data_IF_445348590900
#
_entry.id   IF_445348590900
#
_cell.length_a   1.000
_cell.length_b   1.000
_cell.length_c   1.000
_cell.angle_alpha   90.00
_cell.angle_beta   90.00
_cell.angle_gamma   90.00
#
_symmetry.space_group_name_H-M   'P 1'
#
loop_
_entity.id
_entity.type
_entity.pdbx_description
1 polymer ?
#
# COMPACT_ATOMS: atom_id res chain seq x y z
N UNK A 1 -7.81 15.62 5.31
CA UNK A 1 -7.05 14.67 5.37
C UNK A 1 -6.53 13.93 3.86
N UNK A 2 -5.49 13.05 3.31
CA UNK A 2 -4.68 12.64 2.78
C UNK A 2 -5.30 11.49 1.90
N UNK A 3 -4.98 11.21 0.31
CA UNK A 3 -5.67 10.62 -0.17
C UNK A 3 -4.78 9.98 -1.31
N UNK A 4 -4.84 8.81 -1.48
CA UNK A 4 -4.05 7.95 -2.40
C UNK A 4 -4.92 6.92 -3.05
N UNK A 5 -4.79 6.05 -4.20
CA UNK A 5 -5.18 4.97 -4.80
C UNK A 5 -4.47 3.92 -5.02
N UNK A 6 -5.11 2.64 -5.42
CA UNK A 6 -4.25 1.64 -5.50
C UNK A 6 -4.96 1.17 -6.62
N UNK A 7 -3.72 0.63 -7.49
CA UNK A 7 -4.24 -0.33 -9.05
C UNK A 7 -4.21 -1.67 -8.65
N UNK A 8 -4.78 -2.42 -8.69
CA UNK A 8 -5.22 -3.92 -8.30
C UNK A 8 -5.12 -4.76 -9.19
N UNK A 9 -5.56 -4.41 -10.57
CA UNK A 9 -5.75 -5.25 -11.96
C UNK A 9 -5.35 -4.75 -13.01
N UNK A 10 -4.81 -5.23 -14.34
CA UNK A 10 -4.25 -4.92 -15.26
C UNK A 10 -4.93 -5.77 -16.58
N UNK A 11 -6.04 -6.06 -16.20
CA UNK A 11 -6.63 -7.16 -17.21
C UNK A 11 -7.64 -5.60 -18.12
N UNK A 12 -7.04 -5.44 -19.22
CA UNK A 12 -7.85 -4.76 -20.26
C UNK A 12 -7.93 -5.24 -21.73
N UNK A 13 -9.00 -4.53 -22.19
CA UNK A 13 -9.24 -4.96 -23.77
C UNK A 13 -8.25 -4.48 -24.21
N UNK A 14 -7.71 -5.74 -25.15
CA UNK A 14 -6.55 -5.49 -26.04
C UNK A 14 -5.24 -5.42 -25.69
N UNK A 15 -4.98 -6.48 -24.55
CA UNK A 15 -3.43 -6.62 -23.48
C UNK A 15 -2.60 -5.01 -23.94
N UNK A 16 -1.05 -6.11 -23.85
CA UNK A 16 -0.13 -5.47 -23.67
C UNK A 16 0.19 -4.00 -23.99
N UNK A 17 -0.10 -3.35 -25.35
CA UNK A 17 -0.07 -1.94 -25.30
C UNK A 17 -1.32 -1.06 -24.36
N UNK A 18 -2.76 -1.60 -24.53
CA UNK A 18 -4.09 -1.18 -23.79
C UNK A 18 -3.21 -0.74 -22.43
N UNK A 19 -2.30 -1.84 -21.88
CA UNK A 19 -1.69 -2.04 -20.19
C UNK A 19 -1.06 -0.77 -20.12
N UNK A 20 -0.33 -0.29 -20.93
CA UNK A 20 1.01 0.89 -20.67
C UNK A 20 -0.25 2.31 -20.67
N UNK A 21 -1.06 2.22 -21.54
CA UNK A 21 -2.00 3.31 -21.78
C UNK A 21 -2.63 3.40 -21.00
N UNK A 22 -3.61 2.83 -20.30
CA UNK A 22 -4.28 2.73 -19.28
C UNK A 22 -3.34 3.19 -17.61
N UNK A 23 -2.49 2.28 -17.71
CA UNK A 23 -1.68 2.70 -16.75
C UNK A 23 -1.27 4.48 -16.66
N UNK A 24 -0.63 4.58 -17.56
CA UNK A 24 -0.26 6.43 -18.44
C UNK A 24 -1.43 6.94 -17.81
N UNK A 25 -2.75 6.70 -18.05
CA UNK A 25 -3.71 7.73 -18.01
C UNK A 25 -4.54 7.42 -16.20
N UNK A 26 -4.39 6.20 -15.72
CA UNK A 26 -4.80 6.27 -14.31
C UNK A 26 -3.91 7.23 -13.65
N UNK A 27 -2.46 7.22 -13.61
CA UNK A 27 -1.70 7.62 -12.84
C UNK A 27 -1.85 9.31 -13.34
N UNK A 28 -1.61 9.76 -14.35
CA UNK A 28 -1.60 11.21 -14.75
C UNK A 28 -3.32 11.76 -14.27
N UNK A 29 -4.45 11.27 -14.41
CA UNK A 29 -5.70 11.60 -13.86
C UNK A 29 -5.65 11.40 -12.47
N UNK A 30 -5.27 10.85 -11.55
CA UNK A 30 -4.93 10.68 -10.16
C UNK A 30 -4.07 11.99 -9.81
N UNK A 31 -2.90 11.97 -10.15
CA UNK A 31 -1.86 13.11 -10.44
C UNK A 31 -3.16 14.35 -10.36
N UNK A 32 -3.79 14.37 -11.38
CA UNK A 32 -4.37 15.97 -11.43
C UNK A 32 -5.54 16.34 -10.85
N UNK A 33 -6.27 14.71 -10.49
CA UNK A 33 -7.46 15.08 -9.42
C UNK A 33 -7.06 15.41 -8.09
N UNK A 34 -5.63 15.40 -7.85
CA UNK A 34 -5.18 15.81 -6.67
C UNK A 34 -4.81 14.25 -5.31
N UNK A 35 -4.85 13.38 -6.14
CA UNK A 35 -4.19 11.98 -4.96
C UNK A 35 -3.25 12.38 -4.97
N UNK A 36 -2.48 11.88 -3.80
CA UNK A 36 -0.95 12.27 -3.25
C UNK A 36 -0.25 10.84 -3.42
N UNK A 37 -0.71 10.08 -3.90
CA UNK A 37 -0.14 8.66 -4.28
C UNK A 37 -0.67 7.27 -5.29
N UNK A 38 -0.20 7.09 -5.56
CA UNK A 38 -0.27 5.44 -6.95
C UNK A 38 0.09 4.80 -6.21
N UNK A 39 -0.76 3.55 -5.81
CA UNK A 39 -0.04 2.18 -5.24
C UNK A 39 0.00 1.17 -6.18
N UNK A 40 0.65 0.69 -6.27
CA UNK A 40 0.16 -0.93 -7.15
C UNK A 40 0.46 -2.60 -5.79
N UNK A 41 0.21 -3.04 -5.92
CA UNK A 41 -0.04 -4.70 -5.33
C UNK A 41 1.54 -5.42 -6.04
N UNK A 42 2.65 -5.88 -5.00
CA UNK A 42 3.82 -6.50 -4.74
C UNK A 42 3.32 -8.18 -5.20
N UNK A 43 2.41 -8.53 -6.34
CA UNK A 43 2.36 -9.72 -6.86
C UNK A 43 2.95 -10.14 -8.12
N UNK A 44 3.13 -11.33 -8.24
CA UNK A 44 3.50 -11.79 -9.55
C UNK A 44 2.48 -12.86 -10.29
N UNK A 45 1.41 -13.47 -9.40
CA UNK A 45 0.11 -13.84 -9.46
C UNK A 45 -0.95 -12.74 -9.44
N UNK A 46 -2.29 -12.43 -10.25
CA UNK A 46 -3.52 -12.06 -9.55
C UNK A 46 -3.83 -12.89 -8.24
N UNK A 47 -4.75 -11.95 -7.70
CA UNK A 47 -4.67 -12.58 -5.93
C UNK A 47 -6.62 -12.99 -6.10
N UNK A 48 -6.82 -13.63 -5.23
CA UNK A 48 -8.38 -14.05 -4.94
C UNK A 48 -9.10 -12.77 -4.65
N UNK A 49 -10.41 -12.33 -5.18
CA UNK A 49 -11.22 -11.41 -4.70
C UNK A 49 -10.71 -9.99 -5.80
N UNK A 50 -9.92 -10.12 -6.33
CA UNK A 50 -9.30 -8.91 -7.54
C UNK A 50 -9.71 -9.63 -8.85
N UNK A 51 -8.72 -10.93 -8.55
CA UNK A 51 -9.25 -11.74 -10.43
C UNK A 51 -8.50 -13.28 -10.30
N UNK A 52 -8.67 -13.43 -11.43
CA UNK A 52 -7.96 -15.60 -11.47
C UNK A 52 -6.20 -15.00 -11.11
N UNK A 53 -6.17 -16.62 -11.07
CA UNK A 53 -4.31 -16.39 -10.65
C UNK A 53 -3.77 -15.95 -12.35
N UNK A 54 -4.48 -16.38 -13.23
CA UNK A 54 -3.65 -16.15 -14.56
C UNK A 54 -3.79 -14.58 -15.08
N UNK A 55 -4.70 -13.93 -14.73
CA UNK A 55 -4.53 -12.64 -15.14
C UNK A 55 -3.36 -12.38 -15.24
N UNK A 56 -3.44 -11.26 -15.98
CA UNK A 56 -2.48 -10.00 -16.22
C UNK A 56 -1.89 -9.40 -14.81
N UNK A 57 -0.74 -9.58 -14.25
CA UNK A 57 -0.29 -9.02 -12.81
C UNK A 57 0.82 -8.00 -13.51
N UNK A 58 1.51 -7.09 -13.36
CA UNK A 58 2.92 -6.50 -13.09
C UNK A 58 3.57 -6.94 -11.95
N UNK A 59 4.98 -6.91 -12.44
CA UNK A 59 5.82 -6.50 -11.00
C UNK A 59 6.11 -5.50 -10.40
N UNK A 60 5.83 -5.58 -9.64
CA UNK A 60 5.31 -3.57 -8.71
C UNK A 60 6.75 -3.04 -8.52
N UNK A 61 7.59 -2.86 -8.31
CA UNK A 61 8.58 -2.41 -8.74
C UNK A 61 8.82 -1.62 -10.10
N UNK A 62 8.92 -2.31 -10.88
CA UNK A 62 9.04 -1.87 -12.16
C UNK A 62 8.17 -1.05 -12.86
N UNK A 63 6.90 -1.30 -11.97
CA UNK A 63 5.74 -0.58 -12.53
C UNK A 63 5.52 0.83 -12.21
N UNK A 64 6.29 0.63 -10.67
CA UNK A 64 5.98 2.53 -10.57
C UNK A 64 7.50 2.83 -11.01
N UNK A 65 8.38 2.11 -11.57
CA UNK A 65 9.70 3.03 -12.29
C UNK A 65 9.21 3.47 -13.77
N UNK A 66 8.34 2.87 -14.40
CA UNK A 66 7.18 3.54 -15.65
C UNK A 66 6.34 4.22 -14.66
N UNK A 67 5.99 4.91 -14.10
CA UNK A 67 5.00 5.49 -13.75
C UNK A 67 5.82 6.54 -13.18
N UNK A 68 6.72 6.49 -12.56
CA UNK A 68 7.71 7.52 -12.21
C UNK A 68 7.97 8.63 -13.39
N UNK A 69 7.85 8.08 -14.17
CA UNK A 69 8.12 8.81 -15.85
C UNK A 69 6.95 9.45 -16.33
N UNK A 70 5.77 8.85 -15.56
CA UNK A 70 4.44 9.33 -16.55
C UNK A 70 3.93 10.82 -15.33
N UNK A 71 4.20 10.75 -14.29
CA UNK A 71 3.89 11.58 -13.53
C UNK A 71 4.94 12.16 -13.04
N UNK A 72 4.59 13.32 -11.94
CA UNK A 72 5.84 14.48 -11.74
C UNK A 72 5.09 15.11 -10.54
N UNK A 73 4.35 14.81 -9.57
CA UNK A 73 4.26 15.38 -7.80
C UNK A 73 3.66 14.06 -7.12
N UNK A 74 2.68 13.25 -7.74
CA UNK A 74 2.01 12.01 -7.29
C UNK A 74 3.67 10.89 -6.84
N UNK A 75 2.97 10.85 -5.40
CA UNK A 75 4.12 9.82 -4.79
C UNK A 75 3.69 8.27 -5.29
N UNK A 76 4.22 7.37 -5.05
CA UNK A 76 5.16 5.72 -5.75
C UNK A 76 5.27 5.00 -4.47
N UNK A 77 4.48 3.92 -5.10
CA UNK A 77 5.24 2.89 -3.59
C UNK A 77 4.19 1.65 -4.34
N UNK A 78 4.57 0.36 -3.42
CA UNK A 78 3.92 -0.55 -3.37
C UNK A 78 2.96 -1.26 -2.19
N UNK A 79 1.69 -1.42 -1.98
CA UNK A 79 1.04 -1.75 -0.87
C UNK A 79 0.52 -2.79 -0.98
N UNK A 80 1.62 -4.42 -0.17
CA UNK A 80 2.69 -3.36 0.26
C UNK A 80 3.92 -5.06 -0.07
N UNK A 81 5.07 -4.03 -0.16
CA UNK A 81 6.34 -5.52 -1.22
C UNK A 81 6.17 -6.44 0.10
N UNK A 82 5.94 -7.65 -0.57
CA UNK A 82 6.06 -9.11 0.43
C UNK A 82 8.17 -8.97 0.83
N UNK A 83 8.39 -9.31 2.01
CA UNK A 83 9.93 -9.30 2.44
C UNK A 83 10.20 -9.97 2.43
N UNK A 84 9.69 -11.27 1.77
CA UNK A 84 10.17 -13.02 1.51
C UNK A 84 10.48 -12.87 -0.30
N UNK A 85 10.23 -11.71 -1.05
CA UNK A 85 10.60 -11.88 -2.42
C UNK A 85 11.70 -11.11 -2.51
N UNK A 86 12.65 -10.48 -2.02
CA UNK A 86 13.53 -9.75 -1.92
C UNK A 86 14.16 -9.65 -1.28
N UNK A 87 16.04 -9.75 -1.36
CA UNK A 87 16.95 -9.44 -0.19
C UNK A 87 16.65 -7.86 0.57
N UNK A 88 16.99 -7.91 1.48
CA UNK A 88 16.31 -6.49 2.14
C UNK A 88 17.24 -5.07 1.68
N UNK A 89 18.61 -5.51 1.81
CA UNK A 89 19.45 -4.70 0.79
C UNK A 89 19.35 -4.35 -0.48
N UNK A 90 18.76 -5.37 -1.31
CA UNK A 90 18.63 -5.38 -2.64
C UNK A 90 17.38 -4.61 -3.13
N UNK A 91 16.31 -4.77 -1.49
CA UNK A 91 14.94 -3.80 -2.00
C UNK A 91 15.67 -2.30 -1.77
N UNK A 92 16.46 -2.29 -0.50
CA UNK A 92 16.76 -0.91 -0.30
C UNK A 92 17.25 -0.16 -1.33
N UNK A 93 18.18 -0.81 -1.89
CA UNK A 93 18.53 -0.51 -3.28
C UNK A 93 17.76 -0.33 -4.63
N UNK A 94 16.91 -0.84 -4.62
CA UNK A 94 16.05 -0.51 -5.89
C UNK A 94 14.19 0.76 -5.47
N UNK A 95 14.65 1.16 -3.89
CA UNK A 95 13.96 1.88 -3.16
C UNK A 95 14.69 3.37 -3.57
N UNK A 96 15.83 3.45 -3.21
CA UNK A 96 16.73 4.32 -3.12
C UNK A 96 16.67 5.04 -4.65
N UNK A 97 17.14 3.82 -5.68
CA UNK A 97 17.09 4.67 -7.04
C UNK A 97 15.45 4.62 -7.58
N UNK A 98 14.60 4.06 -7.42
CA UNK A 98 13.29 4.68 -7.15
C UNK A 98 12.99 5.99 -7.05
N UNK A 99 13.39 6.43 -5.98
CA UNK A 99 13.21 8.03 -4.76
C UNK A 99 14.55 8.71 -6.07
N UNK A 100 15.47 8.62 -6.42
CA UNK A 100 15.86 9.62 -7.26
C UNK A 100 15.40 9.98 -8.61
N UNK A 101 14.98 8.66 -9.26
CA UNK A 101 14.29 8.91 -10.68
C UNK A 101 13.18 9.52 -10.52
N UNK A 102 12.58 9.06 -9.27
CA UNK A 102 11.02 10.05 -9.27
C UNK A 102 11.32 11.61 -8.82
N UNK A 103 12.23 11.68 -8.62
CA UNK A 103 12.54 13.16 -7.76
C UNK A 103 12.11 13.28 -5.76
N UNK A 104 12.75 12.06 -5.14
CA UNK A 104 12.20 12.21 -3.90
C UNK A 104 10.41 12.13 -3.82
N UNK A 105 9.87 11.14 -4.60
CA UNK A 105 8.38 10.44 -4.49
C UNK A 105 8.25 9.14 -4.24
N UNK A 106 9.21 8.61 -3.56
CA UNK A 106 8.95 7.10 -3.31
C UNK A 106 8.53 6.89 -1.61
N UNK A 107 7.46 6.51 -1.70
CA UNK A 107 6.65 5.92 -0.20
C UNK A 107 7.05 4.58 0.09
N UNK A 108 8.01 4.22 0.55
CA UNK A 108 8.26 2.48 0.79
C UNK A 108 6.95 1.94 1.61
N UNK A 109 6.59 0.68 1.11
CA UNK A 109 5.47 0.10 1.50
C UNK A 109 5.93 -1.30 1.60
N UNK A 110 5.75 -1.83 3.08
CA UNK A 110 6.58 -3.38 3.52
C UNK A 110 5.55 -4.05 4.00
N UNK A 111 5.31 -5.75 4.00
CA UNK A 111 4.87 -6.35 5.01
C UNK A 111 5.36 -8.03 4.77
N UNK A 112 5.53 -8.85 5.88
CA UNK A 112 5.03 -10.16 5.88
C UNK A 112 5.11 -11.11 4.94
N UNK A 113 4.69 -10.30 3.51
CA UNK A 113 3.87 -11.49 2.73
C UNK A 113 2.30 -11.95 3.53
N UNK A 114 1.71 -12.72 2.48
CA UNK A 114 0.87 -13.48 2.74
C UNK A 114 0.36 -15.16 2.04
N UNK A 115 0.86 -14.56 0.80
CA UNK A 115 0.57 -15.69 -0.26
C UNK A 115 1.39 -16.90 -0.65
N UNK A 116 1.40 -17.90 0.16
CA UNK A 116 2.25 -19.21 0.13
C UNK A 116 1.96 -19.91 -0.83
N UNK A 117 1.02 -19.76 -1.66
CA UNK A 117 0.97 -20.30 -3.15
C UNK A 117 1.58 -19.34 -4.32
N UNK A 118 1.75 -17.97 -4.04
CA UNK A 118 2.34 -17.91 -5.44
C UNK A 118 3.88 -18.05 -4.83
N UNK A 119 4.08 -17.44 -3.65
CA UNK A 119 5.81 -17.58 -3.36
C UNK A 119 6.02 -19.12 -3.52
N UNK A 120 5.68 -20.56 -3.29
CA UNK A 120 6.16 -21.58 -3.79
C UNK A 120 5.55 -21.96 -5.50
N UNK A 121 4.88 -21.40 -6.47
CA UNK A 121 4.98 -21.48 -7.08
C UNK A 121 6.05 -21.01 -8.66
N UNK A 122 6.67 -19.77 -7.52
CA UNK A 122 7.65 -19.02 -8.03
C UNK A 122 9.16 -19.51 -7.74
N UNK A 123 9.41 -20.67 -6.68
CA UNK A 123 10.68 -21.10 -6.06
C UNK A 123 10.62 -20.70 -4.29
N UNK A 124 10.01 -19.48 -4.32
CA UNK A 124 10.27 -18.41 -2.89
C UNK A 124 10.12 -19.39 -1.88
N UNK A 125 10.86 -19.38 -0.51
CA UNK A 125 11.16 -20.20 0.49
C UNK A 125 10.10 -19.09 1.41
N UNK A 126 8.56 -19.83 1.83
CA UNK A 126 7.74 -19.11 2.43
C UNK A 126 7.94 -19.89 4.26
N UNK A 127 8.46 -19.28 5.25
CA UNK A 127 8.64 -19.39 6.69
C UNK A 127 7.59 -19.21 6.94
N UNK A 128 7.39 -20.08 8.36
CA UNK A 128 6.20 -19.97 8.83
C UNK A 128 5.96 -18.36 10.06
N UNK A 129 4.54 -17.74 9.82
CA UNK A 129 4.77 -16.24 9.81
C UNK A 129 5.52 -15.48 10.90
N UNK A 130 5.76 -16.09 12.26
CA UNK A 130 6.46 -16.20 13.26
C UNK A 130 8.08 -15.52 12.63
N UNK A 131 8.60 -16.26 11.81
CA UNK A 131 9.89 -16.46 11.26
C UNK A 131 9.92 -15.08 9.87
N UNK A 132 8.46 -14.91 9.17
CA UNK A 132 8.59 -13.78 8.57
C UNK A 132 8.65 -12.16 9.18
N UNK A 133 7.64 -12.47 10.46
CA UNK A 133 7.82 -11.01 11.46
C UNK A 133 9.08 -10.73 11.58
N UNK A 134 9.79 -12.12 12.14
CA UNK A 134 11.62 -11.85 12.58
C UNK A 134 11.88 -10.88 11.65
N UNK A 135 12.00 -11.50 9.93
CA UNK A 135 12.64 -11.29 8.95
C UNK A 135 11.99 -9.65 8.73
N UNK A 136 11.07 -9.57 8.68
CA UNK A 136 10.10 -7.91 8.56
C UNK A 136 10.37 -6.71 9.54
N UNK A 137 10.89 -7.45 10.69
CA UNK A 137 11.85 -6.49 11.52
C UNK A 137 13.29 -6.31 11.22
N UNK A 138 13.50 -6.62 10.81
CA UNK A 138 15.41 -7.06 10.50
C UNK A 138 15.28 -6.17 8.96
N UNK A 139 14.62 -6.57 7.91
CA UNK A 139 14.61 -5.98 7.01
C UNK A 139 14.44 -4.25 6.70
N UNK A 140 13.19 -3.87 8.02
CA UNK A 140 12.89 -2.69 8.04
C UNK A 140 14.41 -1.52 8.49
N UNK A 141 14.69 -2.21 9.50
CA UNK A 141 16.17 -1.75 9.79
C UNK A 141 17.30 -1.85 8.82
N UNK A 142 17.08 -3.16 8.04
CA UNK A 142 18.85 -2.73 6.93
C UNK A 142 18.15 -1.49 5.80
N UNK A 143 16.80 -1.82 5.70
CA UNK A 143 16.30 -0.36 4.48
C UNK A 143 16.24 0.94 5.24
N UNK A 144 16.65 1.24 6.62
CA UNK A 144 16.95 2.35 7.00
C UNK A 144 18.37 2.90 7.12
N UNK A 145 19.44 1.64 7.50
CA UNK A 145 20.87 1.81 7.26
C UNK A 145 21.29 2.17 5.74
N UNK A 146 20.65 1.02 5.21
CA UNK A 146 21.08 0.97 3.95
C UNK A 146 21.13 2.59 3.07
N UNK A 147 19.86 3.43 3.61
CA UNK A 147 19.59 4.99 2.90
C UNK A 147 20.32 5.86 3.61
N UNK A 148 21.25 5.75 4.72
CA UNK A 148 21.09 6.56 6.14
C UNK A 148 23.16 6.63 6.35
N UNK A 149 23.28 5.16 6.40
CA UNK A 149 24.75 5.02 6.33
C UNK A 149 25.29 4.89 4.90
N UNK A 150 26.78 5.55 5.41
CA UNK A 150 27.60 5.49 4.09
C UNK A 150 28.19 3.75 3.67
N UNK A 151 28.83 3.28 4.53
CA UNK A 151 28.54 1.89 4.18
C UNK A 151 27.80 1.34 5.46
N UNK A 152 26.83 1.13 5.14
CA UNK A 152 26.31 0.12 5.91
C UNK A 152 26.41 -1.44 6.27
N UNK A 153 26.37 -1.58 7.82
CA UNK A 153 26.09 -3.01 7.98
C UNK A 153 25.16 -3.17 9.31
N UNK A 154 25.06 -4.43 9.10
CA UNK A 154 23.93 -5.23 9.79
C UNK A 154 23.91 -6.39 10.18
N UNK A 155 24.07 -7.26 11.05
CA UNK A 155 24.27 -8.37 12.23
C UNK A 155 22.83 -9.08 12.66
N UNK A 156 21.81 -9.21 11.83
CA UNK A 156 20.78 -9.72 12.51
C UNK A 156 20.52 -11.69 12.33
N UNK A 157 19.43 -12.05 12.90
CA UNK A 157 19.63 -13.53 12.95
C UNK A 157 18.89 -14.17 11.31
N UNK A 158 18.17 -13.32 10.78
CA UNK A 158 18.34 -13.95 9.31
C UNK A 158 18.94 -12.87 8.50
N UNK A 159 19.56 -11.97 8.18
CA UNK A 159 19.84 -11.33 7.79
C UNK A 159 21.19 -10.39 7.68
N UNK A 160 22.63 -10.37 7.17
CA UNK A 160 23.68 -9.65 7.20
C UNK A 160 23.66 -9.15 6.36
N UNK A 161 24.30 -8.21 6.48
CA UNK A 161 25.03 -6.96 5.51
C UNK A 161 26.20 -7.03 6.27
N UNK A 162 27.50 -6.19 5.23
CA UNK A 162 28.26 -5.78 5.81
C UNK A 162 29.07 -4.85 4.87
N UNK A 163 29.38 -3.69 5.61
CA UNK A 163 30.18 -2.17 4.65
C UNK A 163 29.54 -2.33 3.32
N UNK A 164 28.26 -2.30 3.47
CA UNK A 164 27.28 -2.61 2.07
C UNK A 164 26.99 -0.72 1.48
N UNK A 165 27.09 -0.30 0.64
CA UNK A 165 27.30 1.12 -0.26
C UNK A 165 25.61 0.83 -0.83
N UNK A 166 24.73 2.18 -0.81
CA UNK A 166 24.02 2.53 -1.48
C UNK A 166 23.87 3.73 -2.18
N UNK A 167 24.39 4.32 -2.97
CA UNK A 167 24.38 5.12 -3.61
C UNK A 167 24.03 4.73 -5.31
N UNK A 168 23.51 6.23 -5.60
CA UNK A 168 23.04 7.15 -5.14
C UNK A 168 21.94 7.19 -3.57
N UNK A 169 22.32 7.63 -2.67
CA UNK A 169 21.59 7.50 -1.66
C UNK A 169 19.93 7.98 -2.27
N UNK A 170 18.67 7.68 -1.34
CA UNK A 170 17.38 8.85 -1.57
C UNK A 170 17.56 10.41 -1.60
N UNK A 171 16.97 11.04 -2.02
CA UNK A 171 16.71 12.05 -2.16
C UNK A 171 15.90 12.60 -0.75
N UNK A 172 15.04 11.84 -0.34
CA UNK A 172 14.20 12.25 0.58
C UNK A 172 15.08 12.24 2.18
N UNK A 173 14.78 12.95 2.63
CA UNK A 173 15.67 13.25 4.17
C UNK A 173 14.54 13.08 5.52
N UNK A 174 15.36 12.67 6.44
CA UNK A 174 16.21 12.04 6.42
C UNK A 174 16.43 10.18 5.65
N UNK A 175 15.01 9.80 5.06
CA UNK A 175 15.23 8.58 4.41
C UNK A 175 13.47 8.58 4.04
N UNK A 176 13.45 8.21 2.40
CA UNK A 176 11.67 8.26 2.32
C UNK A 176 11.51 7.16 3.01
N UNK A 177 9.90 7.80 3.28
CA UNK A 177 8.75 7.18 4.83
C UNK A 177 8.42 5.65 4.25
N UNK A 178 8.61 4.86 5.32
CA UNK A 178 8.41 3.96 5.56
C UNK A 178 6.89 3.50 5.96
N UNK A 179 6.02 2.69 5.19
CA UNK A 179 5.02 1.99 5.94
C UNK A 179 4.95 0.80 6.06
N UNK A 180 4.30 0.23 7.12
CA UNK A 180 4.56 -1.27 7.61
C UNK A 180 3.08 -1.54 7.12
N UNK A 181 2.84 -2.29 6.36
CA UNK A 181 1.68 -3.42 6.46
C UNK A 181 0.85 -4.15 6.90
N UNK A 182 -0.37 -4.33 7.42
CA UNK A 182 -0.56 -5.04 8.10
C UNK A 182 -1.04 -4.56 9.43
N UNK A 183 -1.80 -5.44 9.81
CA UNK A 183 -2.65 -4.85 11.25
C UNK A 183 -2.41 -6.25 12.65
N UNK A 184 -1.94 -6.50 12.54
CA UNK A 184 -1.17 -7.73 13.64
C UNK A 184 -0.92 -7.13 14.87
N UNK A 185 -1.59 -7.01 16.33
CA UNK A 185 -1.75 -6.41 16.95
C UNK A 185 -0.77 -6.71 17.82
N UNK A 186 0.00 -7.95 17.93
CA UNK A 186 0.86 -8.12 18.79
C UNK A 186 2.83 -7.83 18.07
N UNK A 187 2.41 -8.21 16.68
CA UNK A 187 4.03 -8.09 16.15
C UNK A 187 4.11 -6.94 15.18
N UNK A 188 3.14 -7.06 13.98
CA UNK A 188 3.47 -5.80 12.94
C UNK A 188 3.21 -4.09 13.73
N UNK A 189 1.97 -3.97 14.51
CA UNK A 189 2.05 -2.52 15.25
C UNK A 189 2.99 -2.71 16.28
N UNK A 190 3.75 -3.59 17.03
CA UNK A 190 5.02 -3.35 17.42
C UNK A 190 6.26 -2.74 16.62
N UNK A 191 6.41 -3.66 15.49
CA UNK A 191 7.41 -2.69 14.19
C UNK A 191 7.07 -1.41 13.99
N UNK A 192 5.69 -1.14 13.33
CA UNK A 192 5.50 -0.03 13.70
C UNK A 192 6.04 0.51 14.07
N UNK A 193 5.65 0.79 15.96
CA UNK A 193 5.88 1.58 16.51
C UNK A 193 7.58 1.27 17.21
N UNK A 194 8.38 0.76 16.85
CA UNK A 194 9.87 0.84 16.87
C UNK A 194 10.61 1.70 15.58
N UNK A 195 9.99 1.60 14.22
CA UNK A 195 10.82 1.40 12.72
C UNK A 195 10.22 2.96 12.03
N UNK A 196 8.77 2.72 11.95
CA UNK A 196 8.07 2.72 10.77
C UNK A 196 7.28 4.01 10.64
N UNK A 197 7.16 5.05 9.82
CA UNK A 197 6.85 6.49 9.66
C UNK A 197 5.19 6.06 9.28
N UNK A 198 4.65 5.40 8.73
CA UNK A 198 3.29 5.04 8.50
C UNK A 198 3.05 3.58 9.17
N UNK A 199 1.46 3.10 9.17
CA UNK A 199 1.06 1.78 9.35
C UNK A 199 -0.05 1.91 8.40
N UNK A 200 -0.32 0.77 7.80
CA UNK A 200 -1.57 0.32 7.00
C UNK A 200 -2.53 -0.47 7.98
N UNK A 201 -3.75 0.24 8.40
CA UNK A 201 -4.94 -0.65 9.16
C UNK A 201 -6.13 -1.01 8.05
N UNK A 202 -6.63 -2.23 8.60
CA UNK A 202 -7.65 -2.86 7.75
C UNK A 202 -9.14 -2.79 9.09
N UNK A 203 -10.16 -3.22 8.04
CA UNK A 203 -11.28 -3.20 9.36
C UNK A 203 -12.23 -2.19 9.64
N UNK A 204 -13.59 -2.20 10.54
CA UNK A 204 -14.28 -0.99 10.49
C UNK A 204 -13.53 -0.01 11.44
N UNK A 205 -14.63 1.01 11.80
CA UNK A 205 -13.99 2.19 12.59
C UNK A 205 -13.55 1.56 13.97
N UNK A 206 -14.89 0.54 14.06
CA UNK A 206 -14.27 0.38 15.31
C UNK A 206 -13.21 -0.42 15.96
N UNK A 207 -12.71 -1.52 14.68
CA UNK A 207 -11.15 -2.30 14.45
C UNK A 207 -10.73 -0.93 14.63
N UNK A 208 -10.45 -0.69 13.54
CA UNK A 208 -9.37 0.85 13.43
C UNK A 208 -8.87 1.75 14.67
N UNK A 209 -10.33 1.99 15.47
CA UNK A 209 -10.12 2.29 16.55
C UNK A 209 -9.07 2.26 17.87
N UNK A 210 -9.56 0.74 17.85
CA UNK A 210 -9.10 -0.30 18.68
C UNK A 210 -7.30 -0.37 18.38
N UNK A 211 -7.21 -0.52 17.26
CA UNK A 211 -5.82 -1.20 16.66
C UNK A 211 -4.67 0.51 16.65
N UNK A 212 -5.61 1.19 16.61
CA UNK A 212 -4.81 2.47 16.98
C UNK A 212 -4.73 3.42 18.58
N UNK A 213 -5.69 2.25 19.73
CA UNK A 213 -5.20 2.28 20.45
C UNK A 213 -3.53 1.47 21.11
N UNK A 214 -3.58 0.29 20.57
CA UNK A 214 -2.59 -0.89 20.40
C UNK A 214 -1.59 -0.03 20.20
N UNK A 215 -1.54 1.45 19.11
CA UNK A 215 -0.33 1.00 18.41
C UNK A 215 0.28 2.25 19.33
N UNK A 216 -0.47 2.92 20.13
CA UNK A 216 -0.48 4.08 21.07
C UNK A 216 0.05 3.53 22.38
N UNK A 217 -0.09 2.47 22.74
CA UNK A 217 0.67 1.67 23.64
C UNK A 217 2.17 1.44 23.59
N UNK A 218 1.91 0.75 22.11
CA UNK A 218 3.37 0.07 21.68
C UNK A 218 4.19 1.40 21.44
N UNK A 219 3.83 3.00 21.06
CA UNK A 219 4.39 3.78 21.09
C UNK A 219 5.09 4.48 21.92
N UNK A 220 4.17 4.41 23.45
CA UNK A 220 4.55 4.79 24.44
C UNK A 220 5.58 3.86 25.32
N UNK A 221 4.97 2.26 24.85
CA UNK A 221 6.63 1.23 25.39
C UNK A 221 7.79 1.88 25.50
N UNK A 222 7.57 2.45 23.79
CA UNK A 222 9.01 2.25 23.20
C UNK A 222 9.80 3.70 23.42
N UNK A 223 8.87 4.43 24.19
CA UNK A 223 9.43 6.09 24.12
C UNK A 223 9.43 6.78 23.07
N UNK A 224 8.60 6.42 21.96
CA UNK A 224 8.23 7.24 20.54
C UNK A 224 6.77 8.16 20.68
N UNK A 225 6.82 9.46 20.03
CA UNK A 225 5.45 9.99 19.45
C UNK A 225 4.97 9.31 18.86
N UNK A 226 3.18 9.14 19.36
CA UNK A 226 2.23 8.33 18.07
C UNK A 226 2.33 9.55 16.99
N UNK A 227 2.07 10.10 17.70
CA UNK A 227 1.73 11.24 16.29
C UNK A 227 2.61 11.32 15.20
N UNK A 228 3.89 11.20 15.24
CA UNK A 228 5.02 11.12 14.56
C UNK A 228 4.71 9.60 13.38
N UNK A 229 3.69 9.01 14.02
CA UNK A 229 3.46 7.40 13.02
C UNK A 229 2.36 8.11 12.44
N UNK A 230 2.06 7.81 10.72
CA UNK A 230 0.91 8.03 9.87
C UNK A 230 0.18 7.20 10.27
N UNK A 231 -1.09 7.38 10.45
CA UNK A 231 -2.27 6.11 10.46
C UNK A 231 -2.86 5.80 9.21
N UNK A 232 -2.63 4.96 7.93
CA UNK A 232 -3.03 4.70 7.06
C UNK A 232 -4.23 3.82 6.89
N UNK A 233 -4.91 3.51 6.31
CA UNK A 233 -6.24 2.93 5.83
C UNK A 233 -5.93 2.55 3.86
N UNK A 234 -6.61 1.28 4.05
CA UNK A 234 -6.79 0.57 2.76
C UNK A 234 -8.00 0.41 2.62
N UNK A 235 -9.11 1.09 1.94
CA UNK A 235 -10.59 0.94 1.61
C UNK A 235 -10.67 0.44 -0.50
N UNK A 236 -11.82 -0.64 0.08
CA UNK A 236 -12.02 -0.61 -1.22
C UNK A 236 -13.35 0.32 -1.16
N UNK A 237 -13.86 0.96 -2.51
CA UNK A 237 -14.42 1.99 -2.74
C UNK A 237 -15.76 1.85 -4.18
N UNK A 238 -17.36 1.28 -3.93
CA UNK A 238 -17.60 1.08 -5.21
C UNK A 238 -18.59 2.40 -4.97
N UNK A 239 -18.48 3.40 -6.11
CA UNK A 239 -19.01 4.70 -6.20
C UNK A 239 -19.70 5.10 -7.45
N UNK A 240 -21.29 6.01 -6.94
CA UNK A 240 -21.56 5.81 -8.34
C UNK A 240 -22.37 6.99 -8.20
N UNK A 241 -23.12 8.25 -8.86
CA UNK A 241 -23.97 9.36 -9.03
C UNK A 241 -25.45 8.54 -8.60
N UNK A 242 -25.66 7.33 -9.38
CA UNK A 242 -26.91 6.15 -8.98
C UNK A 242 -26.54 5.53 -8.13
N UNK A 243 -27.78 5.14 -6.95
CA UNK A 243 -27.15 4.52 -5.80
C UNK A 243 -28.24 3.18 -6.45
N UNK A 244 -28.84 2.82 -7.06
CA UNK A 244 -29.27 1.34 -7.82
C UNK A 244 -28.48 0.79 -8.49
N UNK A 245 -27.63 1.32 -9.87
CA UNK A 245 -26.27 0.93 -9.85
C UNK A 245 -25.17 0.33 -8.66
N UNK A 246 -25.03 1.12 -7.89
CA UNK A 246 -24.19 0.44 -6.52
C UNK A 246 -24.68 -0.62 -5.67
N UNK A 247 -25.77 -0.62 -5.72
CA UNK A 247 -26.23 -1.48 -5.05
C UNK A 247 -26.61 -2.66 -5.77
N UNK A 248 -26.51 -2.56 -6.63
CA UNK A 248 -26.36 -3.55 -7.79
C UNK A 248 -24.62 -4.23 -8.15
N UNK A 249 -24.52 -3.34 -8.24
CA UNK A 249 -22.87 -4.16 -8.18
C UNK A 249 -21.97 -4.91 -6.26
N UNK A 250 -22.68 -3.80 -5.31
CA UNK A 250 -22.47 -4.47 -4.28
C UNK A 250 -23.02 -5.81 -3.96
N UNK A 251 -24.52 -6.10 -4.39
CA UNK A 251 -25.35 -7.12 -4.23
C UNK A 251 -24.42 -8.50 -5.14
N UNK A 252 -23.99 -7.96 -5.88
CA UNK A 252 -23.19 -8.87 -6.93
C UNK A 252 -21.31 -9.17 -5.98
N UNK A 253 -21.18 -8.37 -5.85
CA UNK A 253 -19.83 -8.57 -4.97
C UNK A 253 -19.85 -9.74 -3.81
N UNK A 254 -21.62 -8.88 -3.14
CA UNK A 254 -21.38 -10.12 -1.56
C UNK A 254 -21.96 -11.37 -1.87
N UNK A 255 -22.10 -11.59 -3.29
CA UNK A 255 -22.45 -13.08 -3.74
C UNK A 255 -21.24 -14.37 -3.58
N UNK A 256 -20.49 -13.91 -3.94
CA UNK A 256 -18.98 -14.46 -3.53
C UNK A 256 -17.65 -14.20 -2.35
N UNK A 257 -18.98 -12.97 -1.14
CA UNK A 257 -17.58 -12.88 -0.36
C UNK A 257 -18.85 -12.72 1.25
N UNK A 258 -18.12 -13.25 1.94
CA UNK A 258 -18.86 -13.18 3.48
C UNK A 258 -18.97 -12.03 3.54
N UNK A 259 -20.53 -11.75 4.01
CA UNK A 259 -21.35 -10.27 4.54
C UNK A 259 -20.24 -9.42 5.72
N UNK A 260 -20.03 -10.16 6.82
CA UNK A 260 -18.78 -9.69 7.46
C UNK A 260 -17.48 -9.28 6.85
N UNK A 261 -16.93 -9.62 5.44
CA UNK A 261 -15.68 -8.78 5.09
C UNK A 261 -16.04 -7.76 4.57
N UNK A 262 -17.32 -8.00 3.62
CA UNK A 262 -17.45 -7.04 2.64
C UNK A 262 -17.95 -5.53 3.60
N UNK A 263 -19.14 -5.95 4.81
CA UNK A 263 -19.04 -4.45 6.12
C UNK A 263 -17.54 -4.07 6.24
N UNK A 264 -16.44 -5.18 6.76
CA UNK A 264 -15.44 -4.19 6.92
C UNK A 264 -14.35 -3.37 6.03
N UNK A 265 -14.60 -4.00 5.04
CA UNK A 265 -13.79 -3.68 3.94
C UNK A 265 -14.23 -2.36 2.37
N UNK A 266 -15.60 -2.61 2.25
CA UNK A 266 -16.23 -1.77 1.44
C UNK A 266 -17.38 -0.95 2.04
N UNK A 267 -16.56 0.17 1.02
CA UNK A 267 -17.37 1.89 1.32
C UNK A 267 -17.84 1.84 -0.15
N UNK A 268 -19.27 1.99 0.15
CA UNK A 268 -20.45 2.21 -1.08
C UNK A 268 -21.25 3.18 -0.97
N UNK A 269 -21.14 3.60 -1.98
CA UNK A 269 -22.85 4.34 -2.05
C UNK A 269 -22.81 5.46 -3.30
N UNK A 270 -23.79 6.53 -3.18
CA UNK A 270 -23.23 7.40 -3.89
C UNK A 270 -22.31 8.67 -3.24
N UNK A 271 -21.97 9.90 -3.88
CA UNK A 271 -20.57 10.65 -3.28
C UNK A 271 -20.82 10.74 -1.78
N UNK A 272 -21.92 11.50 -1.49
CA UNK A 272 -22.65 11.72 -0.27
C UNK A 272 -22.24 10.48 0.60
N UNK A 273 -22.90 9.51 0.74
CA UNK A 273 -22.57 8.30 1.15
C UNK A 273 -20.83 8.23 1.72
N UNK A 274 -20.49 8.20 0.60
CA UNK A 274 -19.04 7.75 0.48
C UNK A 274 -18.45 8.34 1.09
N UNK A 275 -18.72 10.08 0.92
CA UNK A 275 -17.87 11.30 1.87
C UNK A 275 -18.07 10.81 3.81
N UNK A 276 -19.51 10.49 3.61
CA UNK A 276 -19.72 10.13 5.18
C UNK A 276 -18.85 9.27 6.07
N UNK A 277 -19.27 8.16 4.93
CA UNK A 277 -18.23 6.84 5.29
C UNK A 277 -16.68 7.50 5.89
N UNK A 278 -16.30 8.12 4.72
CA UNK A 278 -14.73 8.36 4.82
C UNK A 278 -14.47 9.36 5.87
N UNK A 279 -15.33 10.16 6.43
CA UNK A 279 -15.22 10.95 7.58
C UNK A 279 -15.24 10.01 8.66
N UNK A 280 -16.27 9.11 8.87
CA UNK A 280 -15.52 7.96 9.80
C UNK A 280 -14.50 7.41 10.21
N UNK A 281 -14.21 7.15 9.42
CA UNK A 281 -12.97 6.77 9.24
C UNK A 281 -11.43 8.09 9.34
N UNK A 282 -11.84 8.44 9.34
CA UNK A 282 -11.17 10.24 10.09
C UNK A 282 -11.45 10.60 11.26
N UNK A 283 -12.59 10.47 11.50
CA UNK A 283 -13.01 10.83 12.96
C UNK A 283 -12.53 9.52 13.82
N UNK A 284 -12.33 8.20 13.44
CA UNK A 284 -11.23 7.30 14.08
C UNK A 284 -10.18 7.19 14.02
N UNK A 285 -9.60 8.03 13.36
CA UNK A 285 -8.29 8.78 13.59
C UNK A 285 -7.29 8.38 12.14
N UNK A 286 -7.91 7.75 11.26
CA UNK A 286 -7.17 7.93 10.10
C UNK A 286 -6.88 9.04 9.53
N UNK A 287 -5.51 9.61 9.14
CA UNK A 287 -4.78 10.31 7.99
C UNK A 287 -4.74 10.42 7.23
N UNK A 288 -4.88 9.59 6.48
CA UNK A 288 -4.43 9.04 4.95
C UNK A 288 -5.23 7.64 4.43
N UNK A 289 -6.20 8.32 3.46
CA UNK A 289 -6.91 7.47 3.22
C UNK A 289 -6.23 6.42 1.60
N UNK A 290 -6.13 4.83 1.16
CA UNK A 290 -5.91 4.70 0.25
C UNK A 290 -6.89 4.08 -0.36
N UNK A 291 -7.85 4.66 -1.55
CA UNK A 291 -8.40 3.44 -2.04
C UNK A 291 -8.14 2.67 -2.88
N UNK A 292 -8.91 1.88 -3.02
CA UNK A 292 -8.68 0.36 -4.35
C UNK A 292 -10.41 1.05 -4.59
N UNK A 293 -10.24 0.96 -5.97
CA UNK A 293 -11.35 1.22 -7.31
C UNK A 293 -11.67 -0.28 -7.54
N UNK A 294 -13.29 -0.04 -8.39
CA UNK A 294 -13.40 -1.53 -8.73
C UNK A 294 -12.78 -1.26 -10.23
N UNK A 295 -12.03 -2.42 -10.63
CA UNK A 295 -11.15 -2.63 -11.68
C UNK A 295 -11.96 -1.95 -13.26
N UNK A 296 -13.72 -2.48 -13.33
CA UNK A 296 -13.95 -1.98 -14.64
C UNK A 296 -14.39 -0.81 -14.64
N UNK A 297 -14.72 -0.23 -13.61
CA UNK A 297 -15.15 1.09 -13.23
C UNK A 297 -14.12 2.16 -12.98
N UNK A 298 -13.16 1.75 -12.78
CA UNK A 298 -11.86 2.48 -12.64
C UNK A 298 -11.38 3.77 -12.61
N UNK A 299 -11.54 4.19 -13.91
CA UNK A 299 -11.32 5.55 -14.20
C UNK A 299 -12.54 6.01 -13.73
N UNK A 300 -13.41 5.73 -14.44
CA UNK A 300 -15.16 6.90 -14.00
C UNK A 300 -15.20 7.15 -12.76
N UNK A 301 -14.82 6.09 -11.58
CA UNK A 301 -14.47 6.43 -10.27
C UNK A 301 -13.92 6.78 -9.36
N UNK A 302 -12.67 7.18 -10.02
CA UNK A 302 -11.19 7.72 -9.89
C UNK A 302 -11.94 9.29 -10.18
N UNK A 303 -12.48 9.51 -11.25
CA UNK A 303 -12.55 10.98 -11.90
C UNK A 303 -14.10 11.00 -10.57
N UNK A 304 -14.76 10.36 -10.80
CA UNK A 304 -15.65 11.07 -9.42
C UNK A 304 -15.43 10.97 -8.19
N UNK A 305 -14.36 9.51 -7.28
CA UNK A 305 -14.56 9.92 -5.99
C UNK A 305 -13.11 10.92 -6.11
N UNK A 306 -11.98 11.61 -7.19
CA UNK A 306 -11.21 12.71 -7.20
C UNK A 306 -12.04 14.21 -6.80
N UNK A 307 -13.07 14.42 -7.70
CA UNK A 307 -13.85 15.73 -7.97
C UNK A 307 -14.81 15.55 -6.69
N UNK A 308 -15.63 14.87 -6.33
CA UNK A 308 -16.66 14.87 -5.28
C UNK A 308 -16.19 14.28 -3.69
N UNK A 309 -14.80 14.16 -3.26
CA UNK A 309 -14.30 13.60 -2.43
C UNK A 309 -12.71 14.35 -2.14
N UNK A 310 -11.81 14.11 -2.66
CA UNK A 310 -10.16 14.40 -2.86
C UNK A 310 -10.20 15.87 -2.68
N UNK A 311 -11.10 16.92 -3.57
CA UNK A 311 -10.98 18.19 -3.78
C UNK A 311 -12.12 19.09 -2.69
N UNK A 312 -12.94 17.97 -2.00
CA UNK A 312 -13.48 18.65 -0.93
C UNK A 312 -13.13 18.37 0.61
N UNK A 313 -12.38 17.56 1.09
CA UNK A 313 -11.85 17.29 2.26
C UNK A 313 -10.36 18.11 2.41
#
# INVERSE_FOLDING_TARGET
MKFGFQHPNFTYDGQGPAIVDSLRNLATQGESLGFDSFWVMDHFHQIPYVGEPQEPMLEGWTTQAVVAGFTSKIKLGTLVTGNVYRHPSVLAKTGATLDVLSKGRLFMGIGAAWNETEASAYGIPFPNLKERMRRLEEAVQIIKVMWTEDQASFKGRHYQIKNAYCNPKPIQKPHPPIMVGGSGERETLKIVAKYADACNIFGSTETVKKKLKILRDHCKAVGRDYDSVLKTRLGRVMIDKDRAAVQARVAKAMKDVPEERVRESLIFGTPEEVARQVESFRDAGIEYFIVNLEPRYELEALELFGREIVQKF
#
